data_IF_384298554957
#
_entry.id   IF_384298554957
#
_cell.length_a   1.000
_cell.length_b   1.000
_cell.length_c   1.000
_cell.angle_alpha   90.00
_cell.angle_beta   90.00
_cell.angle_gamma   90.00
#
_symmetry.space_group_name_H-M   'P 1'
#
loop_
_entity.id
_entity.type
_entity.pdbx_description
1 polymer ?
#
# COMPACT_ATOMS: atom_id res chain seq x y z
N UNK A 1 -5.11 4.51 -18.23
CA UNK A 1 -4.52 4.78 -16.86
C UNK A 1 -4.49 6.39 -16.43
N UNK A 2 -5.66 6.54 -15.27
CA UNK A 2 -5.67 7.78 -14.58
C UNK A 2 -4.59 8.45 -13.56
N UNK A 3 -4.49 9.48 -13.62
CA UNK A 3 -3.25 9.78 -12.61
C UNK A 3 -3.84 10.87 -11.44
N UNK A 4 -2.86 10.81 -10.72
CA UNK A 4 -3.36 11.57 -9.14
C UNK A 4 -2.54 12.45 -8.58
N UNK A 5 -2.25 13.34 -7.81
CA UNK A 5 -1.41 14.47 -7.47
C UNK A 5 -0.79 13.22 -6.16
N UNK A 6 0.55 13.54 -6.19
CA UNK A 6 1.06 12.86 -4.39
C UNK A 6 1.25 13.95 -3.44
N UNK A 7 1.10 14.35 -2.36
CA UNK A 7 0.39 15.70 -1.62
C UNK A 7 0.22 16.43 -2.65
N UNK A 8 -0.05 17.68 -1.94
CA UNK A 8 -0.28 19.22 -2.39
C UNK A 8 0.55 19.56 -3.80
N UNK A 9 1.66 19.21 -3.85
CA UNK A 9 2.90 18.98 -4.96
C UNK A 9 3.44 18.64 -5.58
N UNK A 10 3.40 17.63 -5.27
CA UNK A 10 4.17 16.39 -5.56
C UNK A 10 3.85 15.45 -7.01
N UNK A 11 4.74 14.92 -7.51
CA UNK A 11 4.86 14.23 -8.79
C UNK A 11 2.98 13.46 -8.77
N UNK A 12 2.73 13.43 -10.13
CA UNK A 12 1.69 12.36 -10.87
C UNK A 12 2.02 11.05 -10.82
N UNK A 13 1.47 10.41 -9.91
CA UNK A 13 1.07 8.71 -9.83
C UNK A 13 -0.35 8.01 -10.10
N UNK A 14 -0.10 6.94 -10.88
CA UNK A 14 -1.12 6.26 -11.11
C UNK A 14 -2.29 6.29 -10.35
N UNK A 15 -3.67 6.28 -10.27
CA UNK A 15 -4.98 5.93 -9.71
C UNK A 15 -4.88 4.74 -9.03
N UNK A 16 -4.47 3.67 -9.23
CA UNK A 16 -4.20 2.09 -9.05
C UNK A 16 -2.49 2.04 -9.35
N UNK A 17 -2.16 2.15 -7.99
CA UNK A 17 -0.33 1.72 -7.97
C UNK A 17 -0.43 0.37 -7.83
N UNK A 18 1.08 -0.20 -7.37
CA UNK A 18 1.36 -1.98 -7.45
C UNK A 18 2.27 -1.23 -5.63
N UNK A 19 1.55 -2.24 -4.96
CA UNK A 19 1.74 -2.69 -3.37
C UNK A 19 3.05 -4.45 -4.10
N UNK A 20 2.96 -4.97 -2.68
CA UNK A 20 3.76 -5.91 -2.59
C UNK A 20 2.72 -7.13 -2.68
N UNK A 21 3.00 -7.85 -3.42
CA UNK A 21 2.32 -9.48 -3.32
C UNK A 21 2.54 -10.24 -2.59
N UNK A 22 1.42 -11.05 -1.83
CA UNK A 22 1.73 -11.76 -0.41
C UNK A 22 2.50 -13.08 -0.61
N UNK A 23 2.54 -13.29 -1.78
CA UNK A 23 4.07 -14.27 -1.79
C UNK A 23 5.06 -13.81 -1.96
N UNK A 24 5.80 -14.62 -1.19
CA UNK A 24 7.39 -13.52 -1.00
C UNK A 24 7.87 -14.66 -2.36
N UNK A 25 8.81 -14.00 -3.26
CA UNK A 25 9.67 -14.78 -4.42
C UNK A 25 11.10 -14.75 -3.74
N UNK A 26 11.53 -16.59 -4.26
CA UNK A 26 12.43 -16.68 -4.00
C UNK A 26 13.52 -16.51 -4.78
N UNK A 27 14.85 -15.89 -4.88
CA UNK A 27 15.73 -15.31 -5.54
C UNK A 27 16.26 -16.63 -6.64
N UNK A 28 16.29 -17.92 -5.58
CA UNK A 28 16.59 -19.42 -6.43
C UNK A 28 15.89 -19.63 -7.38
N UNK A 29 14.55 -19.36 -7.35
CA UNK A 29 13.70 -19.40 -7.81
C UNK A 29 13.47 -18.96 -9.26
N UNK A 30 13.79 -19.04 -10.53
CA UNK A 30 14.32 -18.04 -11.72
C UNK A 30 12.61 -18.06 -12.30
N UNK A 31 12.00 -19.16 -12.11
CA UNK A 31 10.15 -19.17 -12.48
C UNK A 31 9.63 -17.52 -12.24
N UNK A 32 9.79 -17.71 -10.70
CA UNK A 32 9.09 -16.84 -9.88
C UNK A 32 9.68 -15.11 -9.94
N UNK A 33 11.07 -15.26 -10.46
CA UNK A 33 11.81 -14.15 -10.76
C UNK A 33 11.64 -13.71 -12.18
N UNK A 34 10.93 -14.11 -13.06
CA UNK A 34 10.87 -14.03 -14.33
C UNK A 34 9.10 -14.14 -14.45
N UNK A 35 8.26 -14.33 -13.84
CA UNK A 35 6.81 -14.10 -13.27
C UNK A 35 6.76 -12.45 -12.86
N UNK A 36 7.25 -12.40 -11.76
CA UNK A 36 7.54 -11.09 -10.91
C UNK A 36 8.02 -9.73 -11.70
N UNK A 37 9.03 -9.91 -12.68
CA UNK A 37 9.56 -8.81 -13.54
C UNK A 37 8.74 -8.58 -14.42
N UNK A 38 8.06 -9.28 -15.35
CA UNK A 38 7.04 -9.40 -15.93
C UNK A 38 6.12 -9.11 -15.64
N UNK A 39 5.69 -9.17 -14.25
CA UNK A 39 4.33 -8.54 -13.98
C UNK A 39 4.77 -6.38 -13.75
N UNK A 40 5.86 -6.60 -13.00
CA UNK A 40 5.90 -5.43 -13.17
C UNK A 40 6.69 -4.24 -14.25
N UNK A 41 7.11 -4.92 -15.49
CA UNK A 41 6.82 -4.81 -16.60
C UNK A 41 5.63 -4.36 -17.06
N UNK A 42 4.41 -5.18 -17.02
CA UNK A 42 3.36 -5.24 -17.79
C UNK A 42 2.50 -4.26 -16.64
N UNK A 43 2.76 -3.50 -15.60
CA UNK A 43 2.10 -2.75 -14.81
C UNK A 43 2.79 -1.16 -15.59
N UNK A 44 3.94 -1.32 -15.42
CA UNK A 44 4.63 -0.25 -16.29
C UNK A 44 3.78 0.15 -17.87
N UNK A 45 3.76 -0.91 -18.57
CA UNK A 45 2.92 -0.86 -20.16
C UNK A 45 1.35 -0.70 -19.50
N UNK A 46 0.91 -0.74 -18.69
CA UNK A 46 -0.17 -0.14 -18.81
C UNK A 46 -0.48 1.18 -17.90
N UNK A 47 0.33 1.63 -17.84
CA UNK A 47 0.45 2.88 -17.26
C UNK A 47 0.84 3.04 -15.44
N UNK A 48 0.93 2.12 -14.96
CA UNK A 48 1.17 2.18 -13.42
C UNK A 48 2.86 2.67 -13.14
N UNK A 49 2.62 3.62 -12.51
CA UNK A 49 3.90 4.83 -12.34
C UNK A 49 4.57 4.81 -10.94
N UNK A 50 3.88 3.92 -9.92
CA UNK A 50 4.43 4.42 -8.49
C UNK A 50 4.20 2.93 -8.14
N UNK A 51 5.22 2.39 -7.55
CA UNK A 51 5.57 0.61 -7.24
C UNK A 51 6.15 1.21 -5.51
N UNK A 52 5.67 0.22 -4.55
CA UNK A 52 5.89 0.34 -3.03
C UNK A 52 6.72 -1.26 -2.83
N UNK A 53 7.87 -0.61 -1.98
CA UNK A 53 8.33 -1.25 -1.36
C UNK A 53 8.94 -1.12 0.08
N UNK A 54 9.40 -2.07 0.80
CA UNK A 54 10.21 -1.78 2.25
C UNK A 54 11.25 -2.66 2.60
N UNK A 55 12.30 -2.27 3.46
CA UNK A 55 13.46 -3.30 3.93
C UNK A 55 12.96 -4.38 4.79
N UNK A 56 11.65 -4.29 5.18
CA UNK A 56 10.78 -5.49 6.20
C UNK A 56 9.93 -6.22 4.97
N UNK A 57 10.46 -5.93 3.82
CA UNK A 57 9.64 -6.82 2.93
C UNK A 57 10.51 -8.14 2.32
N UNK A 58 10.23 -9.31 2.87
CA UNK A 58 10.93 -10.52 2.25
C UNK A 58 12.31 -10.73 2.89
N UNK A 59 12.63 -10.17 4.22
CA UNK A 59 13.42 -9.77 4.46
C UNK A 59 14.60 -9.17 3.48
N UNK A 60 14.55 -7.80 3.14
CA UNK A 60 15.13 -6.84 2.02
C UNK A 60 14.98 -7.29 0.27
N UNK A 61 14.47 -8.54 0.44
CA UNK A 61 14.75 -8.89 -0.89
C UNK A 61 14.02 -8.36 -1.98
N UNK A 62 12.89 -7.87 -1.84
CA UNK A 62 11.79 -7.17 -2.21
C UNK A 62 12.78 -6.20 -2.84
N UNK A 63 12.86 -4.79 -2.15
CA UNK A 63 13.82 -4.20 -2.60
C UNK A 63 14.41 -4.40 -3.93
N UNK A 64 15.56 -5.28 -3.27
CA UNK A 64 16.48 -5.71 -4.76
C UNK A 64 15.62 -6.51 -6.15
N UNK A 65 14.42 -6.99 -5.89
CA UNK A 65 14.10 -7.36 -7.12
C UNK A 65 13.38 -6.52 -7.67
N UNK A 66 12.89 -5.13 -6.79
CA UNK A 66 12.10 -3.81 -7.53
C UNK A 66 13.67 -3.74 -7.70
N UNK A 67 14.46 -2.89 -7.80
CA UNK A 67 15.50 -2.38 -8.25
C UNK A 67 15.81 -3.14 -9.55
N UNK A 68 15.87 -4.44 -9.51
CA UNK A 68 16.58 -4.87 -10.97
C UNK A 68 15.36 -5.08 -12.12
N UNK A 69 14.31 -5.23 -11.65
CA UNK A 69 13.09 -4.82 -12.57
C UNK A 69 12.46 -3.88 -13.00
N UNK A 70 12.96 -2.72 -12.66
CA UNK A 70 13.11 -1.24 -13.24
C UNK A 70 14.03 -0.80 -13.60
N UNK A 71 15.27 -1.25 -13.94
CA UNK A 71 16.29 -0.86 -14.08
C UNK A 71 16.14 -0.26 -15.52
N UNK A 72 15.30 -0.61 -16.94
CA UNK A 72 15.02 0.01 -17.88
C UNK A 72 14.08 1.40 -17.77
N UNK A 73 13.58 1.22 -16.95
CA UNK A 73 12.74 2.65 -16.57
C UNK A 73 12.53 3.14 -15.70
N UNK A 74 13.33 3.47 -14.91
CA UNK A 74 14.22 3.71 -13.54
C UNK A 74 13.65 5.47 -13.52
N UNK A 75 13.79 6.30 -14.60
CA UNK A 75 13.50 7.32 -14.70
C UNK A 75 11.83 8.26 -15.31
N UNK A 76 11.34 6.93 -15.59
CA UNK A 76 9.78 6.59 -15.99
C UNK A 76 9.16 6.77 -15.03
N UNK A 77 9.14 6.03 -13.82
CA UNK A 77 8.61 5.47 -12.29
C UNK A 77 8.80 6.06 -11.13
N UNK A 78 7.83 6.09 -10.17
CA UNK A 78 7.97 6.36 -8.71
C UNK A 78 8.47 5.20 -7.70
N UNK A 79 9.72 5.24 -7.05
CA UNK A 79 9.46 4.21 -6.39
C UNK A 79 9.30 4.52 -4.53
N UNK A 80 8.73 3.80 -3.89
CA UNK A 80 9.02 3.70 -2.24
C UNK A 80 9.54 2.94 -1.95
N UNK A 81 10.21 3.31 -0.49
CA UNK A 81 10.73 2.19 0.50
C UNK A 81 10.44 2.91 1.92
N UNK A 82 10.66 1.71 3.03
CA UNK A 82 10.31 2.56 4.08
C UNK A 82 11.20 1.60 5.08
N UNK A 83 11.36 2.23 6.11
CA UNK A 83 12.56 2.11 7.37
C UNK A 83 11.53 2.19 9.00
N UNK A 84 12.16 1.41 10.01
CA UNK A 84 11.54 1.55 11.01
C UNK A 84 11.30 0.12 11.77
N UNK A 85 11.03 -0.65 10.93
CA UNK A 85 10.63 -2.41 11.62
C UNK A 85 12.05 -2.73 12.17
N UNK A 86 11.85 -3.41 13.08
CA UNK A 86 12.97 -4.43 13.25
C UNK A 86 12.90 -5.85 14.55
N UNK A 87 13.43 -6.57 13.74
CA UNK A 87 13.34 -7.59 14.63
C UNK A 87 14.47 -7.98 15.68
N UNK A 88 13.85 -7.88 17.06
CA UNK A 88 14.51 -8.32 17.65
C UNK A 88 14.51 -9.80 18.13
N UNK A 89 16.44 -9.82 18.69
CA UNK A 89 16.86 -11.40 19.01
C UNK A 89 15.64 -12.33 19.58
N UNK A 90 15.19 -12.17 20.25
CA UNK A 90 13.92 -12.60 21.05
C UNK A 90 12.76 -13.38 19.99
N UNK A 91 12.78 -12.70 18.88
CA UNK A 91 12.24 -12.80 17.65
C UNK A 91 10.62 -11.99 17.78
N UNK A 92 10.46 -11.05 18.67
CA UNK A 92 9.51 -9.55 19.08
C UNK A 92 9.90 -8.60 17.34
N UNK A 93 8.54 -7.96 17.16
CA UNK A 93 8.78 -6.82 16.47
C UNK A 93 8.92 -5.72 17.02
N UNK A 94 9.76 -4.75 16.87
CA UNK A 94 10.06 -3.61 17.78
C UNK A 94 9.73 -2.46 16.48
N UNK A 95 10.00 -0.91 16.92
CA UNK A 95 9.86 -0.32 15.72
C UNK A 95 11.73 0.76 16.17
N UNK A 96 12.28 1.84 15.30
CA UNK A 96 13.17 2.64 15.33
C UNK A 96 12.93 3.56 14.52
N UNK A 97 12.75 4.63 15.06
CA UNK A 97 12.83 6.36 14.55
C UNK A 97 13.95 6.78 15.01
N UNK A 98 15.10 6.64 15.50
CA UNK A 98 16.11 7.46 15.89
C UNK A 98 16.88 8.01 14.63
N UNK A 99 17.44 9.17 14.87
CA UNK A 99 17.83 9.78 13.43
C UNK A 99 19.16 8.96 12.71
N UNK A 100 19.74 8.27 13.48
CA UNK A 100 21.22 7.82 12.93
C UNK A 100 20.38 6.23 12.04
N UNK A 101 19.44 5.62 12.84
CA UNK A 101 19.23 4.94 12.09
C UNK A 101 18.03 4.94 10.63
N UNK A 102 17.91 5.87 10.61
CA UNK A 102 16.82 6.73 9.64
C UNK A 102 18.29 6.75 8.33
N UNK A 103 18.90 7.16 8.51
CA UNK A 103 20.42 7.03 7.35
C UNK A 103 20.98 5.74 6.98
N UNK A 104 20.96 5.24 8.02
CA UNK A 104 21.55 3.89 8.07
C UNK A 104 20.39 3.21 6.97
N UNK A 105 19.09 2.98 7.67
CA UNK A 105 18.72 2.48 6.49
C UNK A 105 18.48 2.97 5.19
N UNK A 106 18.12 4.08 4.96
CA UNK A 106 17.92 5.12 3.49
C UNK A 106 19.27 4.56 2.99
N UNK A 107 20.55 4.47 3.08
CA UNK A 107 21.56 4.37 2.40
C UNK A 107 21.49 2.74 2.34
N UNK A 108 20.93 2.01 2.78
CA UNK A 108 21.19 0.47 2.78
C UNK A 108 19.84 0.43 1.75
N UNK A 109 19.14 1.18 1.55
CA UNK A 109 18.01 0.65 0.87
C UNK A 109 17.76 1.16 -0.41
N UNK A 110 18.86 2.08 -0.70
CA UNK A 110 19.35 2.62 -2.30
C UNK A 110 20.55 1.68 -2.75
N UNK A 111 21.39 1.14 -1.91
CA UNK A 111 22.41 -0.09 -2.41
C UNK A 111 21.60 -1.14 -2.21
N UNK A 112 20.46 -1.85 -2.03
CA UNK A 112 20.26 -3.59 -2.17
C UNK A 112 18.80 -2.29 -3.56
N UNK A 113 18.47 -2.11 -3.79
CA UNK A 113 18.14 -1.15 -5.05
C UNK A 113 18.73 -0.95 -5.95
N UNK A 114 19.80 -0.74 -5.87
CA UNK A 114 20.47 -0.18 -6.95
C UNK A 114 20.29 1.45 -7.74
N UNK A 115 20.06 1.97 -6.69
CA UNK A 115 18.96 3.17 -7.47
C UNK A 115 19.75 4.30 -6.18
N UNK A 116 19.90 5.93 -6.91
CA UNK A 116 20.65 6.60 -6.38
C UNK A 116 19.68 7.91 -5.55
N UNK A 117 18.49 7.57 -5.91
CA UNK A 117 17.23 7.84 -5.28
C UNK A 117 16.26 7.25 -5.06
N UNK A 118 15.40 7.21 -4.02
CA UNK A 118 14.13 6.94 -3.57
C UNK A 118 13.28 8.22 -3.55
N UNK A 119 11.86 7.89 -4.42
CA UNK A 119 10.72 9.46 -4.76
C UNK A 119 10.44 9.09 -3.44
N UNK A 120 9.62 8.24 -2.60
CA UNK A 120 9.31 8.60 -1.63
C UNK A 120 9.65 7.71 -0.25
N UNK A 121 9.91 8.02 0.80
CA UNK A 121 10.79 7.44 1.70
C UNK A 121 9.45 7.13 2.97
N UNK A 122 9.19 6.16 3.19
CA UNK A 122 8.47 6.36 4.49
C UNK A 122 8.98 5.83 6.30
N UNK A 123 8.53 6.51 7.00
CA UNK A 123 8.54 5.98 8.34
C UNK A 123 7.64 4.48 8.67
N UNK A 124 7.71 3.41 8.50
CA UNK A 124 6.58 2.35 8.53
C UNK A 124 5.84 2.12 9.52
N UNK A 125 6.69 2.37 10.67
CA UNK A 125 5.63 2.62 11.99
C UNK A 125 6.32 3.96 13.01
N UNK A 126 5.72 4.71 13.75
CA UNK A 126 5.84 5.53 14.15
C UNK A 126 6.93 4.84 15.66
N UNK A 127 8.00 5.35 16.20
CA UNK A 127 8.44 4.88 16.78
C UNK A 127 8.12 5.51 18.70
N UNK A 128 7.35 5.14 19.19
CA UNK A 128 6.75 6.00 20.36
C UNK A 128 8.07 6.55 21.60
N UNK A 129 9.22 5.63 21.13
CA UNK A 129 10.40 6.57 22.52
C UNK A 129 11.12 7.64 21.82
N UNK A 130 10.87 7.61 20.48
CA UNK A 130 11.41 9.18 19.53
C UNK A 130 10.60 10.22 18.90
N UNK A 131 10.65 11.14 19.63
CA UNK A 131 9.35 12.23 19.10
C UNK A 131 9.70 12.26 17.35
N UNK A 132 8.37 12.11 17.38
CA UNK A 132 8.35 12.18 15.74
C UNK A 132 9.31 13.68 14.78
N UNK A 133 9.05 14.67 15.42
CA UNK A 133 10.00 15.46 14.89
C UNK A 133 11.28 14.86 14.72
N UNK A 134 11.66 14.80 15.34
CA UNK A 134 13.54 14.17 15.26
C UNK A 134 13.68 12.69 14.18
N UNK A 135 12.60 12.01 13.67
CA UNK A 135 12.40 10.84 13.34
C UNK A 135 12.65 11.94 11.53
N UNK A 136 11.58 12.66 11.51
CA UNK A 136 11.21 13.51 10.31
C UNK A 136 11.99 14.89 9.92
N UNK A 137 12.68 15.57 11.17
CA UNK A 137 13.96 16.13 10.83
C UNK A 137 15.07 15.28 10.07
N UNK A 138 15.49 13.77 10.74
CA UNK A 138 16.16 13.34 9.77
C UNK A 138 16.29 12.75 8.60
N UNK A 139 14.81 12.87 7.85
CA UNK A 139 13.99 12.51 7.10
C UNK A 139 14.41 13.54 6.18
N UNK A 140 13.88 14.66 6.36
CA UNK A 140 14.38 15.88 5.58
C UNK A 140 15.73 16.19 5.42
N UNK A 141 16.88 16.02 5.88
CA UNK A 141 18.27 16.27 5.58
C UNK A 141 18.26 15.32 4.64
N UNK A 142 17.82 13.50 4.40
CA UNK A 142 17.94 13.05 3.60
C UNK A 142 17.93 13.74 1.71
N UNK A 143 16.77 14.78 2.05
CA UNK A 143 15.94 14.94 0.83
C UNK A 143 16.99 16.53 0.64
N UNK A 144 17.65 17.17 1.43
CA UNK A 144 18.53 17.53 1.18
C UNK A 144 19.96 17.65 0.84
N UNK A 145 20.20 16.06 0.83
CA UNK A 145 21.20 14.67 0.47
C UNK A 145 20.95 14.15 -0.85
N UNK A 146 19.71 14.89 -1.41
CA UNK A 146 19.56 14.75 -2.28
C UNK A 146 18.78 12.67 -2.43
N UNK A 147 18.86 11.95 -1.47
CA UNK A 147 18.69 10.89 -1.43
C UNK A 147 17.39 10.15 -1.46
N UNK A 148 16.16 10.94 -1.45
CA UNK A 148 14.95 10.99 -1.00
C UNK A 148 14.08 12.51 -1.71
N UNK A 149 13.25 11.89 -2.18
CA UNK A 149 12.46 13.41 -2.90
C UNK A 149 11.41 13.68 -1.84
N UNK A 150 10.73 12.93 -1.34
CA UNK A 150 9.10 13.33 -0.92
C UNK A 150 9.47 12.20 0.44
N UNK A 151 8.73 12.89 1.38
CA UNK A 151 8.43 12.00 3.16
C UNK A 151 7.06 11.37 2.97
N UNK A 152 6.96 10.62 3.69
CA UNK A 152 5.78 9.71 3.84
C UNK A 152 5.65 8.98 5.37
N UNK A 153 5.20 8.96 5.85
CA UNK A 153 4.64 8.26 7.17
C UNK A 153 3.48 7.07 6.75
N UNK A 154 3.65 5.87 7.94
CA UNK A 154 2.67 5.16 7.57
C UNK A 154 1.95 4.35 9.47
N UNK A 155 0.76 4.14 9.20
CA UNK A 155 -0.32 4.37 10.56
C UNK A 155 -0.12 5.46 11.63
N UNK A 156 -0.05 6.46 11.02
CA UNK A 156 0.03 7.86 11.62
C UNK A 156 -1.35 7.88 12.67
N UNK A 157 -1.86 8.44 13.32
CA UNK A 157 -3.14 9.33 13.98
C UNK A 157 -2.63 10.56 13.65
N UNK A 158 -4.03 11.51 13.82
CA UNK A 158 -4.53 12.96 13.35
C UNK A 158 -2.76 13.44 14.11
N UNK A 159 -3.07 13.25 15.17
CA UNK A 159 -2.21 14.60 16.14
C UNK A 159 -0.64 14.51 15.90
N UNK A 160 0.28 13.18 15.46
CA UNK A 160 1.28 12.64 15.09
C UNK A 160 1.47 13.22 13.35
N UNK A 161 0.48 12.99 12.73
CA UNK A 161 0.55 13.03 11.41
C UNK A 161 0.44 14.66 11.66
N UNK A 162 0.00 15.60 12.31
CA UNK A 162 0.32 17.22 12.25
C UNK A 162 1.51 17.36 12.96
N UNK A 163 1.61 17.23 13.88
CA UNK A 163 3.45 17.46 14.20
C UNK A 163 4.22 16.78 13.29
N UNK A 164 4.38 15.60 13.06
CA UNK A 164 4.93 15.34 11.68
C UNK A 164 5.02 16.42 10.18
N UNK A 165 4.15 16.80 10.04
CA UNK A 165 3.74 17.59 8.71
C UNK A 165 4.37 19.08 9.04
N UNK A 166 4.52 19.78 10.71
CA UNK A 166 5.03 21.03 10.77
C UNK A 166 6.39 20.95 11.02
N UNK A 167 7.01 19.77 11.07
CA UNK A 167 8.69 19.75 11.02
C UNK A 167 9.16 19.60 10.11
N UNK A 168 8.14 18.63 8.88
CA UNK A 168 8.44 19.10 7.43
C UNK A 168 7.42 18.64 6.75
N UNK A 169 6.90 18.74 5.27
CA UNK A 169 5.61 18.86 4.88
C UNK A 169 6.44 17.10 4.31
N UNK A 170 4.67 16.41 4.79
CA UNK A 170 4.50 15.29 4.55
C UNK A 170 3.67 15.18 3.12
N UNK A 171 4.30 14.48 2.19
CA UNK A 171 3.40 14.17 1.15
C UNK A 171 2.53 12.74 0.98
N UNK A 172 2.78 12.01 1.77
CA UNK A 172 1.78 10.55 1.58
C UNK A 172 1.63 10.06 3.39
N UNK A 173 0.30 9.42 3.47
CA UNK A 173 -0.01 8.67 4.95
C UNK A 173 -0.17 7.56 3.99
N UNK A 174 0.29 6.41 4.45
CA UNK A 174 -0.05 5.19 4.06
C UNK A 174 -0.81 3.98 5.22
N UNK A 175 -1.95 4.11 5.36
CA UNK A 175 -2.56 2.98 5.97
C UNK A 175 -3.43 2.18 5.37
N UNK A 176 -4.29 1.34 6.13
CA UNK A 176 -4.82 0.51 5.60
C UNK A 176 -5.94 0.96 5.38
N UNK A 177 -7.03 0.84 4.28
CA UNK A 177 -8.43 1.08 3.86
C UNK A 177 -8.75 0.28 2.48
N UNK A 178 -10.26 0.07 2.90
CA UNK A 178 -10.97 -1.05 1.92
C UNK A 178 -12.56 -0.91 2.08
N UNK A 179 -12.92 -1.37 1.59
CA UNK A 179 -14.38 -1.66 2.22
C UNK A 179 -14.42 -2.53 3.20
N UNK A 180 -13.80 -2.84 3.73
CA UNK A 180 -13.57 -4.03 4.98
C UNK A 180 -12.84 -3.14 6.35
N UNK A 181 -12.36 -2.21 5.77
CA UNK A 181 -11.63 -1.27 7.05
C UNK A 181 -11.70 0.40 6.60
N UNK A 182 -12.76 1.11 7.41
CA UNK A 182 -13.07 2.51 6.73
C UNK A 182 -12.98 3.08 8.14
N UNK A 183 -12.69 3.09 9.06
CA UNK A 183 -12.58 3.81 10.20
C UNK A 183 -11.60 5.01 10.22
N UNK A 184 -10.66 5.31 9.27
CA UNK A 184 -9.89 6.36 9.27
C UNK A 184 -10.41 7.07 8.60
N UNK A 185 -11.84 6.85 7.95
CA UNK A 185 -13.19 8.07 7.28
C UNK A 185 -13.28 8.83 8.42
N UNK A 186 -13.19 8.77 9.51
CA UNK A 186 -13.52 9.41 10.97
C UNK A 186 -13.03 10.71 11.44
N UNK A 187 -11.40 10.41 11.09
CA UNK A 187 -10.15 11.14 11.80
C UNK A 187 -9.16 11.40 10.56
N UNK A 188 -8.49 10.33 10.39
CA UNK A 188 -7.41 10.41 9.72
C UNK A 188 -7.40 10.60 8.32
N UNK A 189 -8.37 9.97 7.42
CA UNK A 189 -8.66 10.89 6.01
C UNK A 189 -8.79 12.30 5.90
N UNK A 190 -10.14 12.94 6.91
CA UNK A 190 -10.16 14.40 6.86
C UNK A 190 -8.55 15.03 7.37
N UNK A 191 -8.03 14.40 8.48
CA UNK A 191 -6.84 15.08 8.65
C UNK A 191 -5.71 15.10 7.33
N UNK A 192 -5.60 13.78 6.99
CA UNK A 192 -4.68 13.90 5.41
C UNK A 192 -5.42 14.92 4.55
N UNK A 193 -6.44 15.31 3.89
CA UNK A 193 -7.60 16.24 3.18
C UNK A 193 -6.63 17.74 3.59
N UNK A 194 -6.94 17.66 5.21
CA UNK A 194 -6.39 19.40 5.97
C UNK A 194 -5.04 19.45 5.49
N UNK A 195 -4.14 18.95 5.48
CA UNK A 195 -2.89 18.43 5.56
C UNK A 195 -2.35 19.13 3.42
N UNK A 196 -3.46 18.75 3.02
CA UNK A 196 -3.19 18.57 1.80
C UNK A 196 -1.90 16.93 1.13
N UNK A 197 -2.11 16.20 2.24
CA UNK A 197 -1.45 14.64 2.25
C UNK A 197 -2.12 13.72 1.35
N UNK A 198 -1.33 13.11 0.51
CA UNK A 198 -2.17 12.04 -0.32
C UNK A 198 -2.35 10.70 0.84
N UNK A 199 -3.49 10.18 0.61
CA UNK A 199 -3.81 8.79 1.07
C UNK A 199 -3.51 7.45 0.44
N UNK A 200 -2.36 6.63 0.90
CA UNK A 200 -1.75 5.61 0.13
C UNK A 200 -2.58 4.47 0.76
N UNK A 201 -3.23 3.99 0.65
CA UNK A 201 -4.18 2.86 1.08
C UNK A 201 -3.73 1.36 0.74
N UNK A 202 -3.08 0.57 1.74
CA UNK A 202 -2.57 -0.44 1.64
C UNK A 202 -3.78 -1.75 1.93
N UNK A 203 -3.65 -2.92 1.23
CA UNK A 203 -4.67 -4.24 1.70
C UNK A 203 -6.20 -3.54 1.09
N UNK A 204 -6.32 -2.57 -0.04
CA UNK A 204 -7.41 -2.29 -0.65
C UNK A 204 -8.33 -3.44 -0.94
N UNK A 205 -7.74 -4.75 -0.91
CA UNK A 205 -8.81 -5.58 -1.48
C UNK A 205 -9.26 -6.54 -0.16
N UNK A 206 -9.29 -6.31 1.18
CA UNK A 206 -9.06 -6.42 2.63
C UNK A 206 -8.20 -7.93 2.73
N UNK A 207 -6.85 -7.75 2.27
CA UNK A 207 -5.72 -8.92 2.26
C UNK A 207 -6.61 -9.96 1.16
N UNK A 208 -7.17 -9.94 0.48
CA UNK A 208 -7.42 -11.21 -1.06
C UNK A 208 -9.15 -11.47 -0.43
N UNK A 209 -10.14 -10.87 0.72
CA UNK A 209 -11.01 -11.75 1.10
C UNK A 209 -12.27 -11.02 -0.24
N UNK A 210 -12.02 -9.92 -0.94
CA UNK A 210 -12.93 -8.69 -1.58
C UNK A 210 -12.67 -9.34 -2.72
N UNK A 211 -11.62 -10.40 -3.36
CA UNK A 211 -11.76 -11.14 -4.15
C UNK A 211 -12.85 -12.16 -4.46
N UNK A 212 -13.42 -12.77 -3.66
CA UNK A 212 -14.42 -13.57 -3.54
C UNK A 212 -13.67 -14.80 -3.44
N UNK A 213 -12.75 -15.22 -3.93
CA UNK A 213 -11.52 -16.24 -3.70
C UNK A 213 -11.38 -16.98 -2.47
N UNK A 214 -11.31 -16.37 -1.01
CA UNK A 214 -11.36 -16.83 0.15
C UNK A 214 -13.09 -17.04 0.47
N UNK A 215 -13.29 -18.68 0.60
CA UNK A 215 -14.67 -18.95 1.05
C UNK A 215 -14.39 -19.50 2.47
N UNK A 216 -13.77 -19.93 2.68
CA UNK A 216 -13.26 -21.53 3.71
C UNK A 216 -12.16 -20.92 4.23
N UNK A 217 -11.37 -21.13 5.46
CA UNK A 217 -10.27 -21.32 6.26
C UNK A 217 -9.30 -22.38 5.28
N UNK A 218 -10.04 -22.92 4.46
CA UNK A 218 -8.88 -24.14 3.61
C UNK A 218 -8.60 -23.46 2.95
N UNK A 219 -9.00 -22.46 1.85
CA UNK A 219 -8.75 -21.70 1.04
C UNK A 219 -7.12 -20.99 0.75
N UNK A 220 -6.72 -21.05 2.55
CA UNK A 220 -5.85 -20.67 2.77
C UNK A 220 -4.70 -21.70 2.94
N UNK A 221 -3.44 -21.72 2.41
CA UNK A 221 -2.36 -22.69 3.06
C UNK A 221 -2.32 -22.75 4.24
N UNK A 222 -2.00 -23.75 5.15
CA UNK A 222 -1.54 -23.75 6.15
C UNK A 222 -0.58 -22.94 6.98
N UNK A 223 0.51 -22.44 6.71
CA UNK A 223 1.24 -21.67 6.59
C UNK A 223 0.58 -20.59 6.70
N UNK A 224 0.08 -19.57 6.58
CA UNK A 224 -0.83 -18.34 5.46
C UNK A 224 -0.85 -17.52 6.61
N UNK A 225 -0.27 -16.38 7.16
CA UNK A 225 -0.40 -15.76 8.16
C UNK A 225 -1.94 -14.94 8.49
N UNK A 226 -2.25 -15.37 7.04
CA UNK A 226 -4.14 -14.46 6.83
C UNK A 226 -5.28 -15.55 8.16
N UNK A 227 -4.14 -16.65 8.10
CA UNK A 227 -5.20 -17.84 9.04
C UNK A 227 -5.01 -17.39 10.89
N UNK A 228 -4.39 -16.38 11.20
CA UNK A 228 -3.78 -15.42 12.24
C UNK A 228 -4.66 -14.36 12.45
N UNK A 229 -5.66 -13.87 11.59
CA UNK A 229 -5.85 -12.44 11.61
C UNK A 229 -7.69 -12.67 11.84
N UNK A 230 -7.84 -11.58 12.94
CA UNK A 230 -9.37 -12.28 13.03
C UNK A 230 -10.40 -12.04 11.83
N UNK A 231 -10.21 -11.25 11.35
CA UNK A 231 -11.33 -11.10 9.97
C UNK A 231 -11.11 -12.77 9.10
N UNK A 232 -10.33 -13.73 9.04
CA UNK A 232 -10.30 -14.84 8.63
C UNK A 232 -10.62 -16.24 9.43
N UNK A 233 -10.90 -16.13 10.97
CA UNK A 233 -11.29 -16.74 11.95
C UNK A 233 -12.25 -17.38 11.55
N UNK A 234 -12.67 -18.70 11.92
CA UNK A 234 -13.89 -19.20 11.42
C UNK A 234 -15.50 -18.85 11.71
N UNK A 235 -15.53 -18.00 12.80
CA UNK A 235 -16.60 -17.37 12.83
C UNK A 235 -16.98 -15.85 12.25
N UNK A 236 -15.67 -15.88 12.48
CA UNK A 236 -15.92 -14.09 11.68
C UNK A 236 -15.76 -14.56 10.05
N UNK A 237 -15.09 -15.44 9.52
CA UNK A 237 -15.11 -15.45 7.93
C UNK A 237 -16.33 -16.07 7.66
N UNK A 238 -17.60 -17.17 8.03
CA UNK A 238 -19.10 -17.22 7.50
C UNK A 238 -19.90 -16.14 7.51
N UNK A 239 -19.54 -15.13 8.20
CA UNK A 239 -20.35 -13.46 8.05
C UNK A 239 -19.79 -13.04 7.47
N UNK A 240 -18.39 -13.08 7.12
CA UNK A 240 -17.52 -12.04 6.28
C UNK A 240 -17.92 -12.05 4.54
N UNK A 241 -18.24 -13.87 4.37
CA UNK A 241 -18.11 -14.55 2.96
C UNK A 241 -19.79 -13.91 2.52
N UNK A 242 -20.38 -13.73 3.47
CA UNK A 242 -21.63 -13.42 2.75
C UNK A 242 -21.62 -11.79 2.32
N UNK A 243 -20.86 -10.87 3.07
CA UNK A 243 -20.79 -9.73 2.36
C UNK A 243 -19.98 -9.54 1.37
N UNK A 244 -19.27 -10.88 1.31
CA UNK A 244 -18.53 -10.89 -0.01
C UNK A 244 -19.47 -11.02 -1.32
N UNK A 245 -20.31 -11.98 -1.11
CA UNK A 245 -21.79 -12.41 -1.58
C UNK A 245 -22.30 -11.36 -2.09
N UNK A 246 -22.87 -10.60 -1.74
CA UNK A 246 -23.64 -9.39 -2.09
C UNK A 246 -22.23 -8.48 -3.02
N UNK A 247 -21.11 -8.11 -2.35
CA UNK A 247 -20.39 -7.90 -3.46
C UNK A 247 -19.93 -8.24 -4.60
N UNK A 248 -19.99 -9.51 -4.94
CA UNK A 248 -19.82 -10.32 -5.93
C UNK A 248 -21.45 -10.15 -6.83
N UNK A 249 -22.68 -10.08 -6.22
CA UNK A 249 -23.89 -9.97 -7.03
C UNK A 249 -23.79 -8.67 -7.51
N UNK A 250 -23.45 -7.41 -7.06
CA UNK A 250 -23.26 -6.23 -7.27
C UNK A 250 -21.93 -6.08 -8.68
N UNK A 251 -21.11 -6.61 -8.76
CA UNK A 251 -20.18 -6.42 -9.42
C UNK A 251 -20.27 -7.40 -10.93
N UNK A 252 -21.36 -8.29 -10.69
CA UNK A 252 -21.80 -9.49 -11.65
C UNK A 252 -22.84 -8.14 -12.60
N UNK A 253 -23.78 -7.86 -11.60
CA UNK A 253 -24.54 -6.80 -12.27
C UNK A 253 -24.06 -5.59 -12.95
N UNK A 254 -22.91 -5.42 -13.17
CA UNK A 254 -21.92 -4.16 -14.18
C UNK A 254 -20.69 -4.54 -15.12
N UNK A 255 -20.91 -5.93 -14.89
CA UNK A 255 -19.86 -7.08 -15.58
C UNK A 255 -18.11 -7.15 -15.31
N UNK A 256 -18.39 -6.71 -14.03
CA UNK A 256 -16.73 -6.51 -13.50
C UNK A 256 -16.70 -7.09 -12.36
N UNK A 257 -15.40 -7.72 -11.77
CA UNK A 257 -14.94 -8.67 -10.53
C UNK A 257 -15.14 -8.07 -9.46
N UNK A 258 -15.59 -8.62 -8.19
CA UNK A 258 -15.66 -8.15 -7.17
C UNK A 258 -14.40 -7.11 -6.62
N UNK A 259 -13.14 -7.85 -6.91
CA UNK A 259 -11.87 -6.91 -6.69
C UNK A 259 -12.21 -5.78 -7.60
N UNK A 260 -12.64 -5.48 -8.46
CA UNK A 260 -12.44 -4.30 -9.05
C UNK A 260 -13.85 -3.10 -8.71
N UNK A 261 -14.80 -4.01 -8.43
CA UNK A 261 -16.16 -3.35 -7.89
C UNK A 261 -15.32 -2.34 -6.53
N UNK A 262 -14.64 -3.22 -5.38
CA UNK A 262 -14.14 -2.73 -4.29
C UNK A 262 -13.13 -1.81 -4.52
N UNK A 263 -12.28 -1.82 -5.51
CA UNK A 263 -11.27 -0.52 -5.90
C UNK A 263 -11.82 0.95 -6.77
N UNK A 264 -12.90 0.48 -7.78
CA UNK A 264 -13.75 1.62 -8.17
C UNK A 264 -14.79 2.37 -6.88
N UNK A 265 -15.15 1.56 -5.95
CA UNK A 265 -15.52 2.56 -4.23
C UNK A 265 -14.46 3.18 -4.06
N UNK A 266 -13.18 2.59 -3.62
CA UNK A 266 -12.18 3.57 -3.43
C UNK A 266 -11.72 4.66 -3.73
N UNK A 267 -11.64 4.22 -4.88
CA UNK A 267 -11.29 5.66 -5.71
C UNK A 267 -12.20 6.63 -6.12
N UNK A 268 -13.80 6.62 -5.71
CA UNK A 268 -14.84 7.30 -5.55
C UNK A 268 -15.19 7.96 -4.30
N UNK A 269 -13.94 7.55 -3.34
CA UNK A 269 -13.97 8.69 -1.96
C UNK A 269 -13.27 9.40 -2.23
N UNK A 270 -12.73 10.00 -3.11
CA UNK A 270 -11.98 11.40 -3.65
C UNK A 270 -10.45 10.79 -4.63
N UNK A 271 -9.95 11.99 -4.86
CA UNK A 271 -8.76 12.03 -5.83
C UNK A 271 -7.08 11.80 -4.79
N UNK A 272 -7.48 12.21 -3.57
CA UNK A 272 -6.39 11.93 -2.38
C UNK A 272 -6.05 10.64 -2.34
N UNK A 273 -6.44 9.79 -2.77
CA UNK A 273 -6.71 8.21 -2.35
C UNK A 273 -6.28 7.51 -3.53
N UNK A 274 -4.51 6.62 -2.70
CA UNK A 274 -3.80 5.64 -4.15
C UNK A 274 -4.12 4.82 -3.47
N UNK A 275 -4.94 3.84 -3.74
CA UNK A 275 -4.63 2.37 -3.92
C UNK A 275 -3.93 1.48 -4.18
N UNK A 276 -3.20 0.42 -3.08
CA UNK A 276 -1.75 -0.48 -3.88
C UNK A 276 -2.15 -1.23 -3.99
N UNK A 277 -2.91 -2.33 -4.67
CA UNK A 277 -3.14 -3.43 -4.50
C UNK A 277 -1.77 -4.30 -4.86
N UNK A 278 -1.67 -5.36 -3.93
CA UNK A 278 -0.15 -6.23 -4.51
C UNK A 278 -0.91 -7.37 -4.87
N UNK A 279 0.12 -7.84 -5.88
CA UNK A 279 -0.14 -9.24 -6.90
C UNK A 279 1.15 -9.29 -7.65
N UNK A 280 1.51 -10.51 -7.67
CA UNK A 280 2.66 -11.16 -8.04
C UNK A 280 2.17 -11.84 -9.78
N UNK A 281 0.67 -11.24 -10.33
CA UNK A 281 0.33 -11.77 -11.80
C UNK A 281 -0.11 -11.24 -11.93
N UNK A 282 0.56 -10.95 -13.76
CA UNK A 282 -0.13 -9.93 -14.69
C UNK A 282 -1.72 -10.36 -14.81
N UNK A 283 -2.20 -11.52 -14.71
CA UNK A 283 -3.91 -11.50 -15.03
C UNK A 283 -4.39 -10.26 -13.73
N UNK A 284 -4.34 -10.65 -12.31
CA UNK A 284 -4.70 -9.74 -11.37
C UNK A 284 -4.16 -8.73 -11.56
N UNK A 285 -3.12 -8.16 -11.86
CA UNK A 285 -3.14 -6.88 -11.88
C UNK A 285 -3.44 -5.55 -13.11
N UNK A 286 -3.84 -6.59 -14.66
CA UNK A 286 -4.61 -5.78 -15.22
C UNK A 286 -6.14 -5.62 -14.76
N UNK A 287 -6.38 -6.47 -14.17
CA UNK A 287 -7.93 -6.33 -13.76
C UNK A 287 -7.88 -5.37 -12.35
N UNK A 288 -6.85 -5.40 -11.94
CA UNK A 288 -6.80 -4.29 -10.48
C UNK A 288 -6.56 -2.54 -11.80
N UNK A 289 -5.86 -2.84 -12.11
CA UNK A 289 -5.79 -1.14 -13.35
C UNK A 289 -6.88 -1.15 -14.24
N UNK A 290 -7.62 -1.79 -14.65
CA UNK A 290 -9.25 -1.70 -15.84
C UNK A 290 -9.84 -1.09 -14.13
N UNK A 291 -9.23 -0.96 -13.16
CA UNK A 291 -10.35 -0.54 -12.09
C UNK A 291 -10.84 0.63 -12.32
N UNK A 292 -9.16 1.35 -12.57
CA UNK A 292 -9.24 2.86 -12.80
C UNK A 292 -10.75 3.62 -13.38
N UNK A 293 -10.98 2.46 -14.72
CA UNK A 293 -11.73 3.51 -15.71
C UNK A 293 -13.24 2.96 -15.10
N UNK A 294 -13.74 2.19 -14.03
CA UNK A 294 -15.00 2.03 -13.89
C UNK A 294 -15.52 3.31 -13.29
N UNK A 295 -16.65 3.82 -13.40
CA UNK A 295 -17.62 5.25 -12.67
C UNK A 295 -18.55 4.36 -12.06
N UNK A 296 -18.97 4.27 -10.57
CA UNK A 296 -19.89 4.61 -9.63
C UNK A 296 -20.87 4.98 -10.19
N UNK A 297 -21.94 4.93 -10.00
CA UNK A 297 -22.85 6.49 -9.33
C UNK A 297 -23.04 6.80 -7.77
N UNK A 298 -23.35 7.93 -7.38
CA UNK A 298 -23.55 8.19 -6.20
C UNK A 298 -24.26 7.24 -5.39
N UNK A 299 -25.31 6.76 -6.20
CA UNK A 299 -26.32 5.57 -5.46
C UNK A 299 -25.53 4.06 -5.01
N UNK A 300 -24.83 3.60 -5.92
CA UNK A 300 -24.02 2.52 -5.49
C UNK A 300 -22.53 2.84 -5.16
N UNK A 301 -22.11 3.94 -4.71
CA UNK A 301 -21.04 4.00 -4.36
C UNK A 301 -21.97 3.98 -2.50
N UNK A 302 -22.53 4.42 -2.37
CA UNK A 302 -23.37 4.34 -1.03
C UNK A 302 -24.21 3.60 -0.64
N UNK A 303 -24.81 2.51 -1.57
CA UNK A 303 -24.92 0.90 -1.32
C UNK A 303 -24.07 0.36 -0.69
N UNK A 304 -23.12 0.18 -1.23
CA UNK A 304 -21.21 -0.02 -1.42
C UNK A 304 -21.10 -0.49 0.19
N UNK A 305 -21.36 1.90 0.49
CA UNK A 305 -21.01 2.18 2.43
C UNK A 305 -21.44 1.22 3.05
N UNK A 306 -23.02 1.25 2.47
CA UNK A 306 -24.43 0.34 3.70
C UNK A 306 -23.85 -1.01 3.92
N UNK A 307 -23.97 -2.02 3.17
CA UNK A 307 -23.16 -3.02 3.07
C UNK A 307 -22.28 -3.45 3.98
N UNK A 308 -20.98 -2.54 3.69
CA UNK A 308 -19.69 -2.99 4.28
C UNK A 308 -19.38 -1.62 5.23
N UNK A 309 -20.74 -1.22 6.17
CA UNK A 309 -20.42 -0.62 7.60
C UNK A 309 -19.66 -0.36 8.41
N UNK A 310 -19.00 0.44 8.94
CA UNK A 310 -17.47 0.37 10.11
C UNK A 310 -18.26 -0.35 10.82
N UNK A 311 -17.32 -1.42 10.84
CA UNK A 311 -17.84 -2.39 12.00
C UNK A 311 -18.32 -3.62 12.10
N UNK A 312 -18.74 -3.77 10.32
CA UNK A 312 -19.77 -4.74 9.90
C UNK A 312 -18.81 -6.09 9.86
N UNK A 313 -17.17 -5.90 9.64
CA UNK A 313 -16.62 -6.90 9.44
C UNK A 313 -15.65 -8.08 10.26
#
# INVERSE_FOLDING_TARGET
MKYRKLGRNGPSVSAISMGRGSQAIKFEDEAMVRTFNATLRRAFELGVNFFDSSDAYWGTRHEALLGRAIKGFRDQVLISSKFGNIDLPDGKKATNGRPEYVYECCDASLKRMGVEVIDVYYLHRVDPAVPIEDTVGAMARLIEQGKVRHLGICEAGPATLRRAHRAHPIAALQTEYSLWFREVERDVLPACRELGITYVAYAPLGRGLLTGRIKTVDDLAPNDRRRRHPRFAPENLARNVKLVEELEAMAKGQGVTAAQLALAWMLAQGDDIVPIPGTNHAHNLELNAAAADIRLSPEKVARLSEVFAIGAG
#
